data_IF_082763167659
#
_entry.id   IF_082763167659
#
_cell.length_a   1.000
_cell.length_b   1.000
_cell.length_c   1.000
_cell.angle_alpha   90.00
_cell.angle_beta   90.00
_cell.angle_gamma   90.00
#
_symmetry.space_group_name_H-M   'P 1'
#
loop_
_entity.id
_entity.type
_entity.pdbx_description
1 polymer ?
#
# COMPACT_ATOMS: atom_id res chain seq x y z
N UNK A 1 7.04 13.95 -2.23
CA UNK A 1 6.92 12.76 -3.10
C UNK A 1 5.93 11.85 -2.03
N UNK A 2 4.66 11.45 -2.42
CA UNK A 2 4.17 10.14 -1.66
C UNK A 2 5.54 9.24 -1.37
N UNK A 3 5.32 8.59 -0.14
CA UNK A 3 6.45 7.27 0.13
C UNK A 3 5.30 6.20 -0.77
N UNK A 4 6.49 5.77 -1.53
CA UNK A 4 6.02 4.41 -2.23
C UNK A 4 6.56 2.98 -1.39
N UNK A 5 6.16 1.90 -1.30
CA UNK A 5 6.67 0.92 -0.42
C UNK A 5 6.31 0.11 -1.54
N UNK A 6 7.98 -0.64 -1.79
CA UNK A 6 8.35 -1.98 -2.33
C UNK A 6 8.59 -3.12 -1.37
N UNK A 7 7.96 -3.98 -1.39
CA UNK A 7 9.61 -5.51 -0.97
C UNK A 7 8.80 -6.59 -1.54
N UNK A 8 9.79 -7.29 -1.95
CA UNK A 8 9.52 -8.96 -2.18
C UNK A 8 10.04 -9.36 -0.86
N UNK A 9 9.13 -10.79 -0.56
CA UNK A 9 9.45 -11.81 0.18
C UNK A 9 9.86 -13.23 -0.43
N UNK A 10 10.39 -13.96 -0.11
CA UNK A 10 10.60 -15.45 -0.33
C UNK A 10 10.10 -16.16 0.87
N UNK A 11 8.80 -16.96 1.07
CA UNK A 11 8.28 -17.55 2.02
C UNK A 11 9.68 -18.54 2.68
N UNK A 12 8.87 -18.57 3.51
CA UNK A 12 9.66 -19.55 4.18
C UNK A 12 8.42 -20.21 5.21
N UNK A 13 8.66 -21.84 6.07
CA UNK A 13 8.00 -22.06 6.93
C UNK A 13 8.02 -21.57 8.18
N UNK A 14 8.63 -20.52 8.62
CA UNK A 14 8.60 -18.73 9.79
C UNK A 14 7.42 -18.08 8.79
N UNK A 15 6.73 -17.58 9.79
CA UNK A 15 6.07 -16.55 9.99
C UNK A 15 6.92 -15.23 9.80
N UNK A 16 6.77 -14.03 8.73
CA UNK A 16 7.46 -13.42 8.35
C UNK A 16 6.20 -12.57 8.26
N UNK A 17 6.40 -11.14 8.85
CA UNK A 17 5.33 -9.75 8.78
C UNK A 17 5.92 -8.84 7.52
N UNK A 18 4.58 -8.30 6.80
CA UNK A 18 5.02 -7.91 6.03
C UNK A 18 5.94 -6.83 6.17
N UNK A 19 6.10 -5.85 7.05
CA UNK A 19 6.32 -4.81 7.43
C UNK A 19 7.56 -4.70 8.68
N UNK A 20 8.86 -4.67 9.02
CA UNK A 20 9.11 -4.40 10.38
C UNK A 20 8.38 -3.24 11.43
N UNK A 21 8.36 -2.44 10.75
CA UNK A 21 7.74 -1.10 11.76
C UNK A 21 6.64 -0.67 11.01
N UNK A 22 5.68 -0.08 11.88
CA UNK A 22 4.04 0.28 11.74
C UNK A 22 4.30 1.04 10.25
N UNK A 23 3.53 0.47 9.38
CA UNK A 23 3.70 1.21 7.84
C UNK A 23 2.01 1.22 7.46
N UNK A 24 1.16 2.08 7.24
CA UNK A 24 -0.22 2.52 7.42
C UNK A 24 -0.34 2.96 5.82
N UNK A 25 -0.53 1.97 5.01
CA UNK A 25 -0.86 3.11 3.63
C UNK A 25 -1.86 1.82 3.06
N UNK A 26 -2.08 2.37 1.56
CA UNK A 26 -2.86 1.61 0.63
C UNK A 26 -1.87 0.48 -0.17
N UNK A 27 -2.02 -0.83 0.21
CA UNK A 27 -0.94 -1.84 -0.37
C UNK A 27 -1.66 -2.96 -1.38
N UNK A 28 -1.19 -3.35 -2.37
CA UNK A 28 -1.73 -4.09 -3.68
C UNK A 28 -0.30 -5.55 -2.95
N UNK A 29 -1.18 -6.44 -2.16
CA UNK A 29 -0.33 -7.72 -2.31
C UNK A 29 -0.52 -8.56 -3.35
N UNK A 30 0.78 -9.42 -4.00
CA UNK A 30 0.36 -10.23 -4.75
C UNK A 30 1.34 -11.56 -5.05
N UNK A 31 0.68 -12.55 -4.76
CA UNK A 31 1.62 -14.22 -4.67
C UNK A 31 2.24 -14.14 -6.36
N UNK A 32 3.26 -14.45 -6.55
CA UNK A 32 3.56 -15.04 -7.58
C UNK A 32 2.52 -16.11 -7.66
N UNK A 33 2.59 -15.89 -9.63
CA UNK A 33 2.25 -17.05 -9.96
C UNK A 33 2.95 -18.33 -10.43
N UNK A 34 4.53 -18.29 -9.92
CA UNK A 34 4.86 -18.97 -9.97
C UNK A 34 5.00 -20.31 -9.10
N UNK A 35 4.38 -19.62 -7.66
CA UNK A 35 4.44 -20.56 -6.76
C UNK A 35 3.84 -21.63 -6.82
N UNK A 36 4.71 -22.75 -6.21
CA UNK A 36 4.37 -24.00 -6.33
C UNK A 36 2.64 -24.63 -5.23
N UNK A 37 3.03 -24.08 -3.98
CA UNK A 37 2.05 -23.87 -3.01
C UNK A 37 1.14 -22.28 -2.74
N UNK A 38 0.22 -22.83 -1.84
CA UNK A 38 -0.39 -21.57 -1.60
C UNK A 38 0.00 -20.79 -0.54
N UNK A 39 0.41 -19.32 -0.72
CA UNK A 39 0.99 -18.48 0.54
C UNK A 39 -0.19 -18.34 1.54
N UNK A 40 0.19 -18.54 2.53
CA UNK A 40 -0.41 -18.55 3.90
C UNK A 40 -0.32 -17.28 4.62
N UNK A 41 -1.46 -16.38 4.72
CA UNK A 41 -1.75 -15.17 5.29
C UNK A 41 -2.40 -15.18 6.66
N UNK A 42 -1.82 -14.18 7.57
CA UNK A 42 -3.15 -14.01 9.09
C UNK A 42 -2.30 -12.73 9.32
N UNK A 43 -2.96 -11.87 10.57
CA UNK A 43 -3.09 -10.76 11.08
C UNK A 43 -3.13 -10.86 12.37
N UNK A 44 -1.93 -10.66 12.99
CA UNK A 44 -1.99 -10.84 14.33
C UNK A 44 -1.86 -12.22 15.19
N UNK A 45 -1.22 -13.08 14.75
CA UNK A 45 -1.34 -14.32 14.69
C UNK A 45 -2.93 -14.90 14.81
N UNK A 46 -4.14 -14.13 14.23
CA UNK A 46 -5.05 -14.62 14.17
C UNK A 46 -5.20 -16.08 12.97
N UNK A 47 -6.85 -16.04 12.22
CA UNK A 47 -6.81 -16.81 11.80
C UNK A 47 -5.99 -17.10 10.37
N UNK A 48 -6.07 -18.23 9.56
CA UNK A 48 -4.68 -18.01 8.31
C UNK A 48 -5.27 -18.25 7.67
N UNK A 49 -5.41 -17.45 6.24
CA UNK A 49 -5.95 -17.27 4.81
C UNK A 49 -5.29 -18.10 4.18
N UNK A 50 -5.68 -18.95 2.94
CA UNK A 50 -5.06 -19.08 2.16
C UNK A 50 -4.73 -18.62 0.27
N UNK A 51 -3.63 -18.28 0.02
CA UNK A 51 -3.90 -17.22 -1.29
C UNK A 51 -3.40 -18.17 -2.21
N UNK A 52 -3.88 -18.91 -3.41
CA UNK A 52 -2.94 -19.37 -4.53
C UNK A 52 -2.59 -18.42 -4.76
N UNK A 53 -1.20 -19.34 -5.93
CA UNK A 53 -0.14 -18.58 -6.88
C UNK A 53 -1.22 -17.34 -7.66
N UNK A 54 -0.76 -16.20 -7.88
CA UNK A 54 -1.05 -15.04 -8.91
C UNK A 54 -2.62 -14.80 -8.54
N UNK A 55 -2.88 -14.95 -7.45
CA UNK A 55 -3.43 -14.26 -6.98
C UNK A 55 -3.13 -12.56 -6.52
N UNK A 56 -3.97 -11.30 -6.49
CA UNK A 56 -3.34 -10.34 -5.90
C UNK A 56 -5.37 -9.42 -5.33
N UNK A 57 -4.81 -8.74 -4.03
CA UNK A 57 -5.55 -8.25 -3.50
C UNK A 57 -5.41 -6.77 -3.06
N UNK A 58 -5.95 -6.07 -3.03
CA UNK A 58 -5.48 -4.36 -2.44
C UNK A 58 -6.36 -4.14 -1.60
N UNK A 59 -5.99 -3.82 -0.47
CA UNK A 59 -5.99 -3.17 0.76
C UNK A 59 -6.20 -1.94 1.12
N UNK A 60 -6.50 -1.60 1.61
CA UNK A 60 -6.74 -0.03 1.46
C UNK A 60 -6.69 0.33 3.23
N UNK A 61 -5.83 1.40 3.99
CA UNK A 61 -5.17 1.83 4.98
C UNK A 61 -5.40 0.75 5.86
N UNK A 62 -4.34 -0.06 5.74
CA UNK A 62 -4.29 -0.93 6.64
C UNK A 62 -2.64 -1.40 6.87
N UNK A 63 -2.45 -1.18 8.41
CA UNK A 63 -1.13 -1.17 8.90
C UNK A 63 0.12 -3.06 8.24
N UNK A 64 0.77 -2.88 7.50
CA UNK A 64 1.71 -4.03 6.97
C UNK A 64 1.87 -4.47 8.11
N UNK A 65 2.73 -4.29 9.15
CA UNK A 65 3.36 -4.68 10.66
C UNK A 65 3.28 -5.78 11.30
N UNK A 66 1.45 -5.65 10.65
CA UNK A 66 -0.04 -6.81 11.71
C UNK A 66 -0.04 -7.73 10.93
N UNK A 67 0.29 -7.64 9.59
CA UNK A 67 -0.13 -8.98 8.53
C UNK A 67 1.30 -9.73 8.50
N UNK A 68 1.34 -10.98 9.16
CA UNK A 68 2.20 -12.29 8.52
C UNK A 68 2.32 -13.45 7.19
N UNK A 69 3.38 -13.46 6.95
CA UNK A 69 3.26 -14.45 5.56
C UNK A 69 4.33 -15.67 5.76
N UNK A 70 3.59 -16.72 5.25
CA UNK A 70 4.55 -17.86 5.41
C UNK A 70 4.15 -18.42 4.20
N UNK A 71 5.11 -19.75 3.94
CA UNK A 71 4.72 -20.63 2.77
C UNK A 71 6.16 -21.55 2.22
N UNK A 72 6.09 -21.85 1.88
CA UNK A 72 7.17 -22.96 1.14
C UNK A 72 8.12 -22.17 -0.06
N UNK A 73 9.66 -22.26 0.67
CA UNK A 73 10.75 -21.67 -0.60
C UNK A 73 10.65 -22.60 -2.04
N UNK A 74 10.87 -22.25 -2.78
CA UNK A 74 11.29 -20.57 -2.98
C UNK A 74 10.46 -19.87 -3.61
N UNK A 75 8.97 -20.17 -3.57
CA UNK A 75 7.52 -19.33 -3.02
C UNK A 75 7.95 -17.79 -2.77
N UNK A 76 7.35 -16.98 -3.74
CA UNK A 76 7.31 -15.39 -2.96
C UNK A 76 6.14 -13.91 -3.41
N UNK A 77 6.48 -13.54 -2.61
CA UNK A 77 4.90 -12.62 -2.55
C UNK A 77 5.49 -11.19 -2.64
N UNK A 78 5.03 -10.39 -3.54
CA UNK A 78 4.76 -8.88 -3.82
C UNK A 78 3.78 -8.18 -3.10
N UNK A 79 4.82 -7.12 -2.58
CA UNK A 79 4.14 -6.11 -1.87
C UNK A 79 4.16 -4.87 -2.20
N UNK A 80 3.24 -4.01 -2.70
CA UNK A 80 3.92 -2.37 -3.30
C UNK A 80 2.72 -1.63 -2.89
N UNK A 81 3.04 -0.19 -2.42
CA UNK A 81 1.85 0.11 -1.82
C UNK A 81 1.99 2.14 -1.85
N UNK A 82 1.47 2.58 -1.96
CA UNK A 82 1.94 4.18 -1.96
C UNK A 82 0.52 5.25 -1.36
N UNK A 83 0.89 6.55 -0.40
CA UNK A 83 -0.05 6.66 0.35
C UNK A 83 -0.55 7.87 -1.19
N UNK A 84 -2.09 6.97 -1.28
CA UNK A 84 -2.78 8.09 -2.27
C UNK A 84 -3.38 9.66 -1.54
N UNK A 85 -2.71 10.56 -1.32
CA UNK A 85 -3.63 12.21 -0.67
C UNK A 85 -4.62 11.97 -1.92
N UNK A 86 -5.27 11.91 -1.80
CA UNK A 86 -6.61 11.98 -2.78
C UNK A 86 -6.95 13.88 -1.91
N UNK A 87 -6.08 14.66 -2.99
CA UNK A 87 -6.36 16.21 -2.44
C UNK A 87 -8.22 16.56 -3.58
N UNK A 88 -8.61 16.12 -2.83
CA UNK A 88 -10.16 17.36 -3.14
C UNK A 88 -9.67 18.58 -3.12
N UNK A 89 -9.58 18.81 -4.52
CA UNK A 89 -9.70 20.21 -5.01
C UNK A 89 -10.50 20.56 -4.91
N UNK A 90 -11.50 20.93 -3.55
CA UNK A 90 -12.60 21.41 -3.90
C UNK A 90 -12.66 23.23 -4.96
N UNK A 91 -13.27 23.00 -5.78
CA UNK A 91 -13.60 23.96 -6.32
C UNK A 91 -13.56 25.68 -6.03
N UNK A 92 -12.51 26.18 -6.77
CA UNK A 92 -12.67 27.82 -6.15
C UNK A 92 -13.91 28.39 -6.03
N UNK A 93 -13.97 28.83 -4.54
CA UNK A 93 -15.30 29.67 -4.13
C UNK A 93 -15.91 30.30 -5.59
N UNK A 94 -17.21 30.16 -5.54
CA UNK A 94 -18.21 31.20 -6.63
C UNK A 94 -17.77 32.28 -6.85
N UNK A 95 -16.74 33.75 -7.10
CA UNK A 95 -16.73 35.00 -6.96
C UNK A 95 -15.57 35.44 -6.77
N UNK A 96 -14.21 34.71 -6.95
CA UNK A 96 -13.03 35.01 -7.07
C UNK A 96 -12.54 35.69 -8.43
N UNK A 97 -13.24 36.56 -9.01
CA UNK A 97 -12.92 37.11 -10.43
C UNK A 97 -12.22 38.89 -9.39
N UNK A 98 -11.41 38.58 -8.82
CA UNK A 98 -10.37 39.96 -9.03
C UNK A 98 -9.53 40.27 -10.37
N UNK A 99 -10.33 41.42 -10.54
CA UNK A 99 -10.02 42.05 -11.56
C UNK A 99 -8.73 42.73 -11.42
N UNK A 100 -7.94 42.76 -12.99
CA UNK A 100 -6.95 43.54 -13.13
C UNK A 100 -7.18 45.18 -12.48
N UNK A 101 -6.37 45.87 -11.40
CA UNK A 101 -6.76 46.99 -10.93
C UNK A 101 -5.06 47.58 -10.88
N UNK A 102 -4.66 47.96 -12.51
CA UNK A 102 -3.20 48.61 -12.57
C UNK A 102 -3.49 49.27 -11.60
N UNK A 103 -1.60 49.77 -11.48
CA UNK A 103 -0.93 50.72 -10.86
C UNK A 103 -1.57 52.23 -10.18
N UNK A 104 -1.94 52.47 -8.81
CA UNK A 104 -0.96 53.31 -8.30
C UNK A 104 -0.66 53.84 -7.51
N UNK A 105 0.40 54.75 -8.01
CA UNK A 105 1.21 55.73 -7.51
C UNK A 105 2.29 55.52 -5.78
N UNK A 106 3.31 55.84 -6.43
CA UNK A 106 4.26 56.19 -4.87
C UNK A 106 5.74 56.72 -5.24
N UNK A 107 6.25 57.29 -5.77
CA UNK A 107 7.36 58.05 -5.68
C UNK A 107 7.15 59.39 -6.39
#
# INVERSE_FOLDING_TARGET
MAPVFIRSITLSSTWQKLAATRTVLTAAITTASTNAQNAQFRVDGGPTVLWPAGVSATLIGVDLSRIEVKGTSPDSVLVTGGVSRNVIRLPPPPGGGGSDAFFGMGF
#
